data_IF_165588667450
#
_entry.id   IF_165588667450
#
_cell.length_a   1.000
_cell.length_b   1.000
_cell.length_c   1.000
_cell.angle_alpha   90.00
_cell.angle_beta   90.00
_cell.angle_gamma   90.00
#
_symmetry.space_group_name_H-M   'P 1'
#
loop_
_entity.id
_entity.type
_entity.pdbx_description
1 polymer ?
#
# COMPACT_ATOMS: atom_id res chain seq x y z
N UNK A 1 67.15 -24.36 13.28
CA UNK A 1 66.63 -24.53 14.40
C UNK A 1 66.88 -23.57 15.41
N UNK A 2 66.38 -23.23 16.29
CA UNK A 2 66.73 -22.20 17.61
C UNK A 2 66.19 -20.22 17.26
N UNK A 3 65.89 -19.59 17.06
CA UNK A 3 65.06 -18.97 19.20
C UNK A 3 64.08 -17.93 18.66
N UNK A 4 63.34 -17.83 19.16
CA UNK A 4 62.22 -17.63 20.25
C UNK A 4 63.10 -15.82 20.72
N UNK A 5 62.18 -15.49 21.38
CA UNK A 5 62.51 -13.80 21.85
C UNK A 5 62.70 -12.52 21.61
N UNK A 6 62.33 -11.19 21.68
CA UNK A 6 61.33 -10.35 23.12
C UNK A 6 60.79 -9.10 22.24
N UNK A 7 59.64 -8.35 22.72
CA UNK A 7 59.57 -7.44 23.27
C UNK A 7 59.52 -6.12 22.67
N UNK A 8 59.58 -5.08 23.29
CA UNK A 8 58.65 -3.86 22.93
C UNK A 8 57.90 -3.50 22.08
N UNK A 9 56.57 -2.49 22.20
CA UNK A 9 56.43 -1.59 23.18
C UNK A 9 56.72 -0.15 22.23
N UNK A 10 55.27 0.14 21.53
CA UNK A 10 55.13 1.37 21.50
C UNK A 10 53.99 2.35 21.56
N UNK A 11 53.24 3.09 22.38
CA UNK A 11 52.26 3.91 22.49
C UNK A 11 51.54 4.63 21.36
N UNK A 12 50.79 4.44 20.77
CA UNK A 12 49.94 5.38 20.07
C UNK A 12 49.02 6.28 20.39
N UNK A 13 48.87 7.18 20.91
CA UNK A 13 47.93 8.05 21.03
C UNK A 13 47.23 9.01 20.43
N UNK A 14 45.76 9.16 20.33
CA UNK A 14 44.89 10.21 19.33
C UNK A 14 44.00 9.08 18.67
N UNK A 15 42.49 9.27 19.27
CA UNK A 15 41.88 10.33 18.69
C UNK A 15 40.01 10.38 18.93
N UNK A 16 40.10 11.42 19.62
CA UNK A 16 38.98 12.04 20.28
C UNK A 16 37.80 11.63 19.04
N UNK A 17 37.11 10.78 19.23
CA UNK A 17 35.99 11.02 18.12
C UNK A 17 34.85 11.81 18.62
N UNK A 18 34.82 12.86 18.30
CA UNK A 18 33.81 13.70 19.07
C UNK A 18 32.31 13.09 18.59
N UNK A 19 31.25 12.70 19.57
CA UNK A 19 29.69 11.91 19.61
C UNK A 19 29.10 13.24 19.43
N UNK A 20 29.45 13.45 17.89
CA UNK A 20 27.86 14.35 17.73
C UNK A 20 26.85 13.88 17.63
N UNK A 21 26.34 13.87 18.73
CA UNK A 21 25.13 13.63 19.36
C UNK A 21 23.65 14.29 18.52
N UNK A 22 23.43 13.67 17.00
CA UNK A 22 22.35 14.43 16.59
C UNK A 22 21.55 13.83 16.92
N UNK A 23 20.48 14.58 17.73
CA UNK A 23 18.98 14.41 18.24
C UNK A 23 18.18 14.12 16.68
N UNK A 24 18.00 12.77 16.79
CA UNK A 24 16.65 12.86 15.95
C UNK A 24 15.75 13.33 16.97
N UNK A 25 15.41 14.44 16.60
CA UNK A 25 13.44 14.34 16.46
C UNK A 25 12.74 13.00 15.89
N UNK A 26 12.44 12.24 16.56
CA UNK A 26 11.38 11.10 16.25
C UNK A 26 10.07 11.94 15.78
N UNK A 27 9.80 12.96 15.10
CA UNK A 27 8.87 13.06 14.32
C UNK A 27 8.03 11.73 14.21
N UNK A 28 7.32 10.85 15.19
CA UNK A 28 6.41 10.05 14.19
C UNK A 28 5.56 10.60 13.02
N UNK A 29 6.31 10.20 11.65
CA UNK A 29 5.24 10.51 10.70
C UNK A 29 4.35 9.25 10.64
N UNK A 30 3.10 9.90 10.95
CA UNK A 30 1.88 8.85 10.80
C UNK A 30 1.52 8.49 9.38
N UNK A 31 1.73 7.98 8.79
CA UNK A 31 1.25 7.28 7.59
C UNK A 31 0.32 7.94 6.89
N UNK A 32 0.92 8.44 5.64
CA UNK A 32 0.05 9.19 5.30
C UNK A 32 -0.85 8.55 4.05
N UNK A 33 -2.24 8.88 4.63
CA UNK A 33 -3.16 7.90 3.73
C UNK A 33 -2.94 8.24 1.95
N UNK A 34 -2.87 7.22 1.24
CA UNK A 34 -2.78 7.88 -0.14
C UNK A 34 -3.95 7.81 -0.78
N UNK A 35 -4.56 8.79 -1.53
CA UNK A 35 -5.84 8.84 -1.42
C UNK A 35 -5.65 7.98 -2.97
N UNK A 36 -6.93 7.46 -3.23
CA UNK A 36 -7.29 6.70 -4.56
C UNK A 36 -7.20 7.52 -5.44
N UNK A 37 -6.75 7.93 -6.54
CA UNK A 37 -6.99 9.50 -7.78
C UNK A 37 -6.59 9.09 -9.04
N UNK A 38 -6.84 7.42 -9.29
CA UNK A 38 -6.83 6.86 -10.88
C UNK A 38 -7.66 7.36 -11.49
N UNK A 39 -7.35 7.82 -12.79
CA UNK A 39 -8.31 9.17 -13.40
C UNK A 39 -9.48 7.97 -14.06
N UNK A 40 -8.78 7.17 -14.28
CA UNK A 40 -10.08 5.94 -15.01
C UNK A 40 -10.88 5.02 -13.74
N UNK A 41 -10.08 4.76 -13.07
CA UNK A 41 -10.90 3.58 -12.13
C UNK A 41 -11.47 3.94 -10.95
N UNK A 42 -10.83 5.70 -10.08
CA UNK A 42 -11.77 5.85 -9.57
C UNK A 42 -12.91 6.13 -9.80
N UNK A 43 -13.17 6.66 -10.72
CA UNK A 43 -14.90 6.81 -11.49
C UNK A 43 -15.98 5.53 -11.85
N UNK A 44 -14.54 4.28 -12.27
CA UNK A 44 -15.11 3.60 -12.43
C UNK A 44 -16.14 2.79 -10.75
N UNK A 45 -15.09 2.96 -9.80
CA UNK A 45 -15.31 3.02 -8.78
C UNK A 45 -16.19 3.21 -7.90
N UNK A 46 -16.71 4.64 -8.19
CA UNK A 46 -17.34 5.63 -7.88
C UNK A 46 -19.08 5.26 -8.75
N UNK A 47 -18.74 5.12 -9.46
CA UNK A 47 -20.08 4.52 -10.41
C UNK A 47 -20.35 3.12 -10.05
N UNK A 48 -19.75 2.35 -10.40
CA UNK A 48 -20.12 0.62 -9.69
C UNK A 48 -20.21 0.47 -8.56
N UNK A 49 -19.61 0.84 -7.56
CA UNK A 49 -19.03 0.25 -6.12
C UNK A 49 -19.75 1.39 -4.69
N UNK A 50 -19.55 2.93 -4.94
CA UNK A 50 -19.96 3.46 -4.12
C UNK A 50 -21.21 3.71 -3.73
N UNK A 51 -22.17 3.41 -4.52
CA UNK A 51 -23.91 3.55 -4.13
C UNK A 51 -24.26 2.44 -3.21
N UNK A 52 -23.41 1.58 -2.63
CA UNK A 52 -23.04 0.50 -1.90
C UNK A 52 -22.42 -0.26 -1.10
N UNK A 53 -21.23 0.65 -1.06
CA UNK A 53 -19.67 0.22 -0.34
C UNK A 53 -19.15 1.94 0.61
N UNK A 54 -19.94 2.90 -0.02
CA UNK A 54 -19.39 4.32 0.77
C UNK A 54 -19.90 4.23 2.49
N UNK A 55 -19.44 5.02 3.01
CA UNK A 55 -19.76 5.54 4.04
C UNK A 55 -21.53 5.65 4.56
N UNK A 56 -22.12 4.81 5.66
CA UNK A 56 -23.53 4.73 5.64
C UNK A 56 -24.37 4.29 4.04
N UNK A 57 -24.08 3.74 3.60
CA UNK A 57 -24.15 2.94 2.12
C UNK A 57 -24.97 1.62 2.76
N UNK A 58 -25.36 0.78 2.21
CA UNK A 58 -26.39 -0.50 2.39
C UNK A 58 -24.98 -1.93 2.74
N UNK A 59 -23.90 -1.92 2.22
CA UNK A 59 -22.98 -3.13 2.29
C UNK A 59 -21.62 -2.51 2.84
N UNK A 60 -21.59 -1.64 3.06
CA UNK A 60 -20.22 -0.64 3.37
C UNK A 60 -19.46 -1.64 4.74
N UNK A 61 -19.84 -2.59 4.94
CA UNK A 61 -19.46 -2.96 6.22
C UNK A 61 -19.15 -4.27 5.60
N UNK A 62 -19.35 -4.62 4.78
CA UNK A 62 -18.45 -5.82 3.92
C UNK A 62 -17.29 -5.55 3.43
N UNK A 63 -16.92 -4.35 2.66
CA UNK A 63 -16.14 -3.55 2.21
C UNK A 63 -16.29 -2.20 2.05
N UNK A 64 -15.32 -1.41 2.68
CA UNK A 64 -15.56 -0.09 2.53
C UNK A 64 -15.09 0.40 1.65
N UNK A 65 -15.56 1.37 0.55
CA UNK A 65 -14.97 2.05 -0.13
C UNK A 65 -14.68 3.47 0.30
N UNK A 66 -13.38 3.95 0.47
CA UNK A 66 -13.12 5.58 0.96
C UNK A 66 -12.12 5.62 -0.62
N UNK A 67 -11.95 6.46 -1.18
CA UNK A 67 -10.87 6.88 -2.15
C UNK A 67 -9.55 7.85 -1.30
N UNK A 68 -10.62 8.46 0.16
CA UNK A 68 -9.26 9.21 0.91
C UNK A 68 -8.39 8.08 1.25
N UNK A 69 -8.24 6.94 1.29
CA UNK A 69 -7.58 5.86 2.47
C UNK A 69 -7.45 4.67 1.07
N UNK A 70 -6.55 4.71 -0.07
CA UNK A 70 -6.51 3.66 -0.99
C UNK A 70 -5.88 2.40 0.15
N UNK A 71 -4.69 2.54 1.11
CA UNK A 71 -4.72 1.19 1.46
C UNK A 71 -5.45 0.46 2.05
N UNK A 72 -6.58 1.23 2.99
CA UNK A 72 -7.77 0.39 3.75
C UNK A 72 -8.94 0.16 2.84
N UNK A 73 -9.10 0.66 1.53
CA UNK A 73 -9.92 0.44 0.91
C UNK A 73 -9.42 -0.69 -0.07
N UNK A 74 -8.13 -0.80 -0.75
CA UNK A 74 -7.49 -2.01 -1.32
C UNK A 74 -6.30 -2.17 -0.97
N UNK A 75 -6.46 -3.26 0.54
CA UNK A 75 -5.56 -3.88 0.97
C UNK A 75 -5.42 -5.27 0.37
N UNK A 76 -4.06 -6.08 0.48
CA UNK A 76 -3.88 -7.41 -0.05
C UNK A 76 -5.19 -8.35 0.45
N UNK A 77 -5.92 -7.95 1.66
CA UNK A 77 -7.60 -8.57 1.83
C UNK A 77 -8.10 -8.06 1.23
N UNK A 78 -8.87 -7.39 0.63
CA UNK A 78 -9.95 -6.92 -0.35
C UNK A 78 -10.03 -6.91 -1.50
N UNK A 79 -8.27 -6.64 -2.08
CA UNK A 79 -7.91 -6.99 -3.53
C UNK A 79 -8.73 -8.02 -4.02
N UNK A 80 -8.12 -9.48 -3.65
CA UNK A 80 -8.25 -10.74 -4.13
C UNK A 80 -9.68 -11.25 -4.39
N UNK A 81 -10.39 -10.53 -3.47
CA UNK A 81 -12.16 -10.43 -3.20
C UNK A 81 -12.81 -9.47 -4.36
N UNK A 82 -12.69 -8.27 -4.15
CA UNK A 82 -13.35 -7.64 -5.54
C UNK A 82 -12.99 -7.93 -6.90
N UNK A 83 -11.34 -8.54 -6.99
CA UNK A 83 -11.40 -9.24 -8.22
C UNK A 83 -12.35 -10.49 -8.57
N UNK A 84 -12.37 -11.40 -7.44
CA UNK A 84 -12.79 -12.77 -7.56
C UNK A 84 -14.82 -12.18 -7.81
N UNK A 85 -15.23 -11.23 -7.36
CA UNK A 85 -16.89 -10.86 -7.81
C UNK A 85 -16.73 -10.20 -8.82
N UNK A 86 -15.94 -9.08 -9.06
CA UNK A 86 -16.51 -8.46 -10.31
C UNK A 86 -16.03 -9.42 -11.88
N UNK A 87 -14.59 -9.85 -11.67
CA UNK A 87 -14.17 -10.52 -12.82
C UNK A 87 -14.67 -12.19 -12.84
N UNK A 88 -14.29 -12.88 -11.84
CA UNK A 88 -14.61 -14.02 -11.97
C UNK A 88 -15.82 -14.37 -11.75
N UNK A 89 -16.56 -14.01 -10.88
CA UNK A 89 -18.01 -14.21 -10.66
C UNK A 89 -18.94 -13.26 -11.42
N UNK A 90 -18.85 -12.35 -11.66
CA UNK A 90 -19.49 -11.58 -12.31
C UNK A 90 -20.34 -10.87 -11.51
N UNK A 91 -21.01 -11.08 -10.03
CA UNK A 91 -21.59 -11.01 -9.71
C UNK A 91 -21.83 -9.50 -8.93
N UNK A 92 -20.87 -8.71 -8.82
CA UNK A 92 -21.20 -7.86 -8.56
C UNK A 92 -20.97 -6.39 -10.02
N UNK A 93 -21.76 -5.38 -9.64
CA UNK A 93 -22.81 -4.98 -8.83
C UNK A 93 -23.85 -6.28 -8.51
N UNK A 94 -24.15 -5.85 -7.43
CA UNK A 94 -25.70 -7.04 -7.44
C UNK A 94 -27.01 -6.71 -8.53
N UNK A 95 -27.18 -5.60 -8.32
CA UNK A 95 -28.57 -5.61 -9.05
C UNK A 95 -27.96 -5.06 -11.05
N UNK A 96 -27.14 -4.87 -11.02
CA UNK A 96 -26.36 -4.45 -12.38
C UNK A 96 -25.46 -5.39 -13.42
N UNK A 97 -25.52 -5.54 -14.46
CA UNK A 97 -24.07 -6.39 -15.24
C UNK A 97 -23.48 -5.34 -15.50
N UNK A 98 -22.32 -5.21 -15.36
CA UNK A 98 -21.27 -4.95 -15.88
C UNK A 98 -20.87 -5.09 -17.32
N UNK A 99 -21.04 -4.00 -18.26
CA UNK A 99 -20.59 -4.43 -19.69
C UNK A 99 -18.96 -5.45 -19.96
N UNK A 100 -18.98 -5.14 -21.19
CA UNK A 100 -17.79 -6.17 -21.59
C UNK A 100 -16.53 -5.64 -21.57
N UNK A 101 -16.93 -4.05 -22.00
CA UNK A 101 -15.80 -3.18 -21.90
C UNK A 101 -15.33 -2.89 -20.17
N UNK A 102 -16.46 -2.51 -19.71
CA UNK A 102 -15.92 -2.68 -18.23
C UNK A 102 -15.56 -3.39 -17.32
N UNK A 103 -15.29 -4.42 -17.52
CA UNK A 103 -14.72 -5.69 -16.85
C UNK A 103 -13.38 -5.81 -17.61
N UNK A 104 -13.37 -5.97 -18.73
CA UNK A 104 -12.03 -5.45 -19.43
C UNK A 104 -11.37 -4.79 -18.87
N UNK A 105 -11.99 -3.17 -18.48
CA UNK A 105 -11.24 -1.72 -17.67
C UNK A 105 -10.95 -2.43 -16.79
N UNK A 106 -11.45 -2.61 -15.79
CA UNK A 106 -11.35 -3.31 -14.62
C UNK A 106 -10.40 -4.52 -14.29
N UNK A 107 -10.07 -5.32 -15.30
CA UNK A 107 -9.48 -6.40 -15.13
C UNK A 107 -7.67 -5.88 -15.76
N UNK A 108 -7.66 -5.02 -16.64
CA UNK A 108 -6.48 -4.13 -17.18
C UNK A 108 -5.55 -3.43 -15.98
N UNK A 109 -6.80 -2.64 -15.34
CA UNK A 109 -6.64 -2.18 -14.18
C UNK A 109 -5.50 -3.09 -12.84
N UNK A 110 -6.35 -3.88 -12.79
CA UNK A 110 -6.06 -4.88 -11.90
C UNK A 110 -4.67 -6.03 -12.21
N UNK A 111 -4.38 -6.23 -13.61
CA UNK A 111 -3.33 -6.90 -14.22
C UNK A 111 -1.75 -5.92 -13.89
N UNK A 112 -2.39 -4.37 -14.29
CA UNK A 112 -1.41 -3.47 -13.90
C UNK A 112 -0.71 -3.19 -12.71
N UNK A 113 -1.27 -4.58 -11.52
CA UNK A 113 -0.72 -4.37 -10.02
C UNK A 113 -1.58 -3.27 -9.25
N UNK A 114 -2.65 -3.11 -9.30
CA UNK A 114 -3.79 -1.84 -9.02
C UNK A 114 -2.87 -0.67 -8.68
N UNK A 115 -2.38 -0.19 -9.59
CA UNK A 115 -2.03 1.40 -9.08
C UNK A 115 -3.27 2.21 -8.59
N UNK A 116 -2.71 2.99 -7.26
CA UNK A 116 -3.42 3.90 -7.07
C UNK A 116 -3.83 5.56 -7.59
N UNK A 117 -2.85 5.67 -8.62
CA UNK A 117 -2.75 6.80 -9.48
C UNK A 117 -3.01 6.74 -11.07
#
# INVERSE_FOLDING_TARGET
>A
MIKWLCFNGAIALLAVALLASCKHDSDEVLPQKVAFGHTIMKPWFDTHCATCHATGRSNYLNWHYNPQDYAATFDKYYLPKIYERVYVKKDMPKDAVLSLAALETFKAWSDAGFPAK
#
